data_IF_740428433365
#
_entry.id   IF_740428433365
#
_cell.length_a   1.000
_cell.length_b   1.000
_cell.length_c   1.000
_cell.angle_alpha   90.00
_cell.angle_beta   90.00
_cell.angle_gamma   90.00
#
_symmetry.space_group_name_H-M   'P 1'
#
loop_
_entity.id
_entity.type
_entity.pdbx_description
1 polymer ?
#
# COMPACT_ATOMS: atom_id res chain seq x y z
N UNK A 1 49.89 29.87 -32.64
CA UNK A 1 49.15 30.28 -32.49
C UNK A 1 48.09 28.54 -32.90
N UNK A 2 47.78 27.72 -32.45
CA UNK A 2 46.88 26.39 -33.00
C UNK A 2 47.83 25.01 -32.46
N UNK A 3 47.06 24.84 -31.34
CA UNK A 3 47.32 23.54 -30.78
C UNK A 3 46.30 23.50 -29.69
N UNK A 4 44.83 23.37 -29.68
CA UNK A 4 44.24 23.23 -27.93
C UNK A 4 43.30 22.98 -28.69
N UNK A 5 42.65 21.94 -29.68
CA UNK A 5 41.71 21.25 -29.73
C UNK A 5 41.50 19.99 -30.04
N UNK A 6 41.70 18.89 -29.19
CA UNK A 6 41.78 17.41 -29.40
C UNK A 6 42.25 16.27 -28.59
N UNK A 7 41.77 17.05 -27.16
CA UNK A 7 41.46 16.15 -25.86
C UNK A 7 40.11 16.49 -25.20
N UNK A 8 39.29 17.09 -25.49
CA UNK A 8 37.91 16.93 -25.16
C UNK A 8 36.73 15.89 -25.78
N UNK A 9 37.24 14.75 -26.17
CA UNK A 9 35.65 13.98 -26.60
C UNK A 9 35.66 12.66 -26.47
N UNK A 10 37.01 12.13 -25.44
CA UNK A 10 37.06 11.13 -24.84
C UNK A 10 36.77 11.02 -23.66
N UNK A 11 36.11 11.59 -22.84
CA UNK A 11 35.37 11.39 -21.08
C UNK A 11 34.12 11.40 -21.15
N UNK A 12 33.33 11.71 -22.21
CA UNK A 12 31.85 11.56 -22.51
C UNK A 12 31.29 9.85 -22.66
N UNK A 13 31.93 9.26 -22.98
CA UNK A 13 31.40 7.62 -23.00
C UNK A 13 32.06 6.74 -21.93
N UNK A 14 31.78 6.81 -20.69
CA UNK A 14 32.44 6.32 -19.84
C UNK A 14 31.45 5.99 -18.69
N UNK A 15 30.33 6.95 -18.83
CA UNK A 15 29.33 7.40 -17.80
C UNK A 15 27.93 7.22 -18.32
N UNK A 16 27.83 6.17 -19.11
CA UNK A 16 26.76 5.22 -19.64
C UNK A 16 26.19 4.12 -19.18
N UNK A 17 27.28 3.25 -18.37
CA UNK A 17 27.21 2.09 -18.19
C UNK A 17 27.13 1.74 -16.51
N UNK A 18 26.36 2.26 -15.85
CA UNK A 18 26.14 1.92 -14.84
C UNK A 18 25.11 2.15 -14.10
N UNK A 19 23.73 2.03 -14.61
CA UNK A 19 22.41 2.32 -14.16
C UNK A 19 21.95 1.08 -14.05
N UNK A 20 22.78 -0.32 -14.03
CA UNK A 20 22.44 -1.41 -13.28
C UNK A 20 21.21 -0.78 -12.07
N UNK A 21 19.73 -1.93 -12.97
CA UNK A 21 18.78 -1.80 -12.00
C UNK A 21 19.19 -2.42 -10.50
N UNK A 22 19.37 -1.74 -9.54
CA UNK A 22 19.89 -2.29 -8.18
C UNK A 22 18.31 -3.06 -7.61
N UNK A 23 17.50 -2.60 -8.20
CA UNK A 23 15.66 -3.32 -8.10
C UNK A 23 15.71 -4.40 -8.79
N UNK A 24 16.19 -5.10 -9.20
CA UNK A 24 16.13 -6.34 -10.22
C UNK A 24 16.96 -7.07 -9.01
N UNK A 25 18.13 -7.25 -8.65
CA UNK A 25 19.06 -8.23 -8.04
C UNK A 25 18.48 -8.22 -6.35
N UNK A 26 17.84 -7.07 -5.59
CA UNK A 26 17.40 -8.00 -4.49
C UNK A 26 15.87 -8.84 -4.44
N UNK A 27 15.33 -9.43 -5.36
CA UNK A 27 14.11 -10.34 -4.83
C UNK A 27 14.72 -11.42 -5.10
N UNK A 28 15.75 -11.57 -5.81
CA UNK A 28 16.47 -13.20 -6.75
C UNK A 28 16.89 -14.08 -5.28
N UNK A 29 17.47 -13.83 -4.22
CA UNK A 29 17.30 -14.43 -3.22
C UNK A 29 15.96 -15.46 -2.06
N UNK A 30 15.32 -14.56 -2.49
CA UNK A 30 13.98 -15.52 -1.67
C UNK A 30 12.95 -16.73 -2.56
N UNK A 31 13.42 -16.74 -3.80
CA UNK A 31 12.79 -17.97 -4.52
C UNK A 31 12.65 -19.65 -3.98
N UNK A 32 12.14 -19.93 -2.68
CA UNK A 32 11.50 -21.51 -2.99
C UNK A 32 10.80 -21.89 -4.48
N UNK A 33 11.43 -21.82 -4.83
CA UNK A 33 10.86 -22.04 -6.83
C UNK A 33 10.11 -23.64 -6.42
N UNK A 34 8.76 -23.45 -6.58
CA UNK A 34 7.53 -24.20 -6.60
C UNK A 34 7.90 -25.49 -7.69
N UNK A 35 8.66 -25.47 -8.31
CA UNK A 35 9.17 -25.83 -9.56
C UNK A 35 8.17 -25.90 -10.74
N UNK A 36 7.40 -25.13 -10.53
CA UNK A 36 6.25 -24.94 -11.66
C UNK A 36 6.62 -23.95 -12.55
N UNK A 37 6.51 -23.81 -14.01
CA UNK A 37 7.02 -23.01 -14.82
C UNK A 37 5.92 -21.59 -14.53
N UNK A 38 6.93 -20.32 -14.71
CA UNK A 38 6.49 -19.43 -14.61
C UNK A 38 5.90 -18.86 -16.19
N UNK A 39 4.36 -18.73 -16.07
CA UNK A 39 4.09 -18.13 -17.36
C UNK A 39 4.04 -16.52 -17.75
N UNK A 40 3.87 -16.38 -18.71
CA UNK A 40 3.63 -15.06 -19.38
C UNK A 40 2.33 -14.88 -18.36
N UNK A 41 1.61 -13.20 -18.43
CA UNK A 41 0.66 -12.75 -17.91
C UNK A 41 -0.25 -12.99 -18.81
N UNK A 42 -0.23 -13.06 -20.31
CA UNK A 42 -1.43 -13.43 -21.25
C UNK A 42 -1.73 -14.95 -21.33
N UNK A 43 -0.42 -15.96 -21.27
CA UNK A 43 -0.19 -17.25 -20.87
C UNK A 43 -1.25 -17.75 -19.81
N UNK A 44 -1.56 -16.60 -18.91
CA UNK A 44 -2.01 -17.08 -17.57
C UNK A 44 -3.10 -16.70 -17.79
N UNK A 45 -3.99 -15.80 -18.17
CA UNK A 45 -5.22 -15.55 -18.47
C UNK A 45 -5.91 -16.56 -18.91
N UNK A 46 -5.16 -16.88 -20.09
CA UNK A 46 -5.58 -18.08 -21.48
C UNK A 46 -5.98 -19.49 -20.61
N UNK A 47 -5.39 -19.79 -19.11
CA UNK A 47 -5.56 -21.12 -18.38
C UNK A 47 -6.67 -21.07 -17.44
N UNK A 48 -7.39 -19.70 -17.12
CA UNK A 48 -8.40 -19.36 -16.68
C UNK A 48 -9.84 -19.47 -17.01
N UNK A 49 -10.39 -20.54 -16.28
CA UNK A 49 -11.77 -21.39 -16.80
C UNK A 49 -13.03 -20.48 -16.09
N UNK A 50 -13.61 -19.94 -16.63
CA UNK A 50 -14.75 -19.40 -15.63
C UNK A 50 -16.23 -19.61 -16.62
N UNK A 51 -16.99 -19.24 -15.52
CA UNK A 51 -18.55 -19.76 -15.97
C UNK A 51 -19.21 -19.01 -16.95
N UNK A 52 -20.22 -19.45 -17.63
CA UNK A 52 -20.58 -18.86 -18.79
C UNK A 52 -20.73 -17.40 -18.57
N UNK A 53 -20.81 -15.96 -19.57
CA UNK A 53 -21.22 -14.93 -18.79
C UNK A 53 -19.88 -14.36 -18.57
N UNK A 54 -19.19 -14.62 -17.98
CA UNK A 54 -17.82 -13.81 -17.49
C UNK A 54 -16.62 -14.33 -18.28
N UNK A 55 -15.94 -13.04 -18.04
CA UNK A 55 -14.32 -12.94 -18.81
C UNK A 55 -13.30 -12.63 -17.59
N UNK A 56 -12.16 -12.65 -17.92
CA UNK A 56 -10.80 -12.63 -17.53
C UNK A 56 -9.93 -11.53 -18.00
N UNK A 57 -9.40 -10.15 -17.86
CA UNK A 57 -8.84 -9.50 -18.17
C UNK A 57 -7.98 -9.49 -18.00
N UNK A 58 -6.89 -8.95 -18.46
CA UNK A 58 -5.35 -8.73 -17.78
C UNK A 58 -5.43 -6.68 -17.25
N UNK A 59 -5.25 -6.58 -16.26
CA UNK A 59 -5.34 -5.16 -15.95
C UNK A 59 -3.91 -4.58 -16.18
N UNK A 60 -3.19 -5.58 -15.06
CA UNK A 60 -1.78 -5.28 -15.05
C UNK A 60 -1.01 -5.87 -14.37
N UNK A 61 0.40 -5.93 -14.99
CA UNK A 61 1.25 -7.96 -14.68
C UNK A 61 2.37 -6.75 -14.24
N UNK A 62 3.45 -7.31 -13.66
CA UNK A 62 5.01 -7.09 -13.43
C UNK A 62 5.67 -6.32 -15.39
N UNK A 63 6.37 -5.39 -14.85
CA UNK A 63 7.02 -4.57 -14.05
C UNK A 63 5.95 -3.89 -13.22
N UNK A 64 4.68 -3.48 -13.99
CA UNK A 64 4.06 -2.82 -13.49
C UNK A 64 3.50 -2.88 -11.97
N UNK A 65 3.02 -4.35 -12.03
CA UNK A 65 3.08 -4.43 -10.34
C UNK A 65 3.84 -5.50 -9.79
N UNK A 66 4.22 -5.17 -8.27
CA UNK A 66 5.05 -6.30 -7.79
C UNK A 66 4.75 -6.19 -6.64
N UNK A 67 4.20 -7.64 -5.88
CA UNK A 67 3.58 -7.70 -4.69
C UNK A 67 2.63 -7.31 -4.16
N UNK A 68 1.01 -7.28 -4.74
CA UNK A 68 0.00 -6.83 -4.62
C UNK A 68 -0.27 -7.28 -2.79
N UNK A 69 -0.54 -6.43 -2.06
CA UNK A 69 -1.16 -6.96 -0.81
C UNK A 69 -2.96 -7.00 -0.40
N UNK A 70 -3.22 -5.56 -0.88
CA UNK A 70 -4.23 -4.84 -0.97
C UNK A 70 -4.68 -4.42 -1.54
N UNK A 71 -5.58 -3.70 -1.99
CA UNK A 71 -6.14 -3.31 -2.70
C UNK A 71 -8.00 -2.46 -2.70
N UNK A 72 -8.12 -1.55 -3.33
CA UNK A 72 -9.18 -0.60 -3.26
C UNK A 72 -10.00 0.23 -4.20
N UNK A 73 -11.18 0.67 -4.58
CA UNK A 73 -11.53 1.45 -5.84
C UNK A 73 -11.48 3.17 -5.44
N UNK A 74 -11.23 4.52 -6.08
CA UNK A 74 -11.88 5.67 -5.54
C UNK A 74 -12.75 5.75 -6.07
N UNK A 75 -13.53 7.11 -6.07
CA UNK A 75 -14.53 7.64 -6.27
C UNK A 75 -14.91 7.63 -8.23
N UNK A 76 -13.24 7.81 -8.78
CA UNK A 76 -13.35 7.77 -10.21
C UNK A 76 -12.87 6.77 -10.61
N UNK A 77 -13.03 5.64 -9.71
CA UNK A 77 -13.03 4.29 -10.97
C UNK A 77 -11.49 3.93 -10.78
N UNK A 78 -10.51 4.78 -10.31
CA UNK A 78 -9.36 3.40 -9.90
C UNK A 78 -9.03 2.89 -8.99
N UNK A 79 -7.73 1.60 -9.51
CA UNK A 79 -7.87 0.94 -8.68
C UNK A 79 -6.37 1.37 -7.72
N UNK A 80 -6.17 1.18 -6.50
CA UNK A 80 -4.96 1.39 -5.32
C UNK A 80 -4.72 0.30 -5.06
N UNK A 81 -3.64 0.05 -5.29
CA UNK A 81 -3.03 -0.87 -4.32
C UNK A 81 -1.75 -0.92 -3.74
N UNK A 82 -1.43 -1.58 -2.29
CA UNK A 82 -0.20 -1.92 -1.58
C UNK A 82 0.91 -3.08 -2.47
N UNK A 83 2.11 -2.89 -2.80
CA UNK A 83 2.73 -2.89 -2.92
C UNK A 83 3.53 -3.33 -1.66
N UNK A 84 3.67 -4.85 -1.19
CA UNK A 84 4.02 -5.18 -0.05
C UNK A 84 5.72 -5.96 -0.13
N UNK A 85 7.07 -4.68 -0.01
CA UNK A 85 8.31 -6.14 0.04
C UNK A 85 8.67 -5.90 1.43
N UNK A 86 8.04 -5.38 2.36
CA UNK A 86 8.73 -5.56 4.08
C UNK A 86 7.89 -6.53 4.58
N UNK A 87 6.77 -7.43 4.29
CA UNK A 87 6.24 -8.55 4.76
C UNK A 87 6.98 -9.78 4.13
N UNK A 88 7.19 -10.90 5.30
CA UNK A 88 6.42 -10.92 6.65
C UNK A 88 7.51 -10.07 7.58
N UNK A 89 8.81 -9.83 7.53
CA UNK A 89 9.69 -9.52 8.82
C UNK A 89 9.86 -7.95 9.20
N UNK A 90 9.47 -7.16 8.19
CA UNK A 90 9.09 -5.99 8.48
C UNK A 90 10.24 -5.29 8.15
N UNK A 91 10.50 -4.09 7.97
CA UNK A 91 11.61 -3.26 7.42
C UNK A 91 12.76 -3.35 8.66
N UNK A 92 14.37 -3.88 8.39
CA UNK A 92 15.20 -3.46 9.70
C UNK A 92 14.87 -2.20 10.50
N UNK A 93 16.13 -2.65 11.55
CA UNK A 93 15.66 -1.19 12.23
C UNK A 93 17.21 -0.29 10.93
N UNK A 94 17.12 0.89 11.33
CA UNK A 94 18.06 2.21 10.29
C UNK A 94 17.29 1.95 9.10
N UNK A 95 16.57 0.54 8.44
CA UNK A 95 16.15 0.99 7.01
C UNK A 95 15.04 1.98 6.26
N UNK A 96 14.99 2.78 5.55
CA UNK A 96 13.59 3.15 5.18
C UNK A 96 13.01 2.12 4.74
N UNK A 97 11.71 1.79 5.02
CA UNK A 97 10.68 0.76 4.56
C UNK A 97 10.29 0.69 2.96
N UNK A 98 9.63 -0.09 2.12
CA UNK A 98 9.69 0.12 1.01
C UNK A 98 8.25 -0.02 0.77
N UNK A 99 7.50 -0.56 1.34
CA UNK A 99 5.75 -0.97 0.85
C UNK A 99 5.57 0.71 0.25
N UNK A 100 4.94 0.05 -0.60
CA UNK A 100 4.42 1.23 -1.19
C UNK A 100 2.85 1.31 -1.90
N UNK A 101 2.35 2.42 -2.24
CA UNK A 101 0.65 2.79 -2.95
C UNK A 101 0.99 2.98 -4.14
N UNK A 102 0.22 2.49 -5.03
CA UNK A 102 -0.38 2.87 -6.48
C UNK A 102 -1.34 2.99 -6.77
N UNK A 103 -1.31 3.91 -7.81
CA UNK A 103 -2.61 4.19 -8.65
C UNK A 103 -2.88 3.52 -9.94
N UNK A 104 -3.76 3.12 -10.24
CA UNK A 104 -3.83 2.34 -11.80
C UNK A 104 -5.02 3.17 -12.19
N UNK A 105 -5.13 3.27 -13.23
CA UNK A 105 -5.70 4.20 -14.25
C UNK A 105 -5.92 3.74 -15.74
N UNK A 106 -6.79 3.00 -16.23
CA UNK A 106 -7.54 2.84 -17.36
C UNK A 106 -8.06 3.80 -18.18
N UNK A 107 -7.43 4.56 -19.22
CA UNK A 107 -7.96 6.29 -19.51
C UNK A 107 -8.84 6.12 -20.55
N UNK A 108 -8.99 4.87 -21.62
CA UNK A 108 -9.62 4.54 -22.68
C UNK A 108 -10.45 3.31 -22.69
N UNK A 109 -10.78 2.90 -21.55
CA UNK A 109 -11.90 1.86 -21.21
C UNK A 109 -11.44 0.48 -21.73
N UNK A 110 -10.49 0.08 -22.32
CA UNK A 110 -10.26 -1.27 -22.54
C UNK A 110 -9.92 -2.26 -21.98
N UNK A 111 -9.67 -2.07 -20.55
CA UNK A 111 -10.19 -2.94 -19.39
C UNK A 111 -8.49 -3.15 -19.12
N UNK A 112 -7.67 -2.19 -19.00
CA UNK A 112 -6.19 -2.10 -19.33
C UNK A 112 -5.38 -0.90 -17.97
N UNK A 113 -5.10 -1.00 -17.43
CA UNK A 113 -4.37 0.14 -16.76
C UNK A 113 -3.50 0.44 -18.12
N UNK A 114 -3.76 2.45 -18.19
CA UNK A 114 -2.16 2.71 -19.28
C UNK A 114 -1.88 3.47 -18.68
N UNK A 115 -2.05 4.23 -17.62
CA UNK A 115 -1.67 5.18 -16.00
C UNK A 115 -1.56 4.49 -15.01
N UNK A 116 -0.19 4.65 -14.89
CA UNK A 116 0.38 3.92 -13.59
C UNK A 116 1.03 4.75 -12.44
N UNK A 117 0.85 5.37 -11.65
CA UNK A 117 1.14 6.63 -10.50
C UNK A 117 1.46 5.74 -9.20
N UNK A 118 2.38 6.98 -9.09
CA UNK A 118 3.28 6.09 -7.46
C UNK A 118 2.51 7.27 -6.47
N UNK A 119 2.24 6.87 -5.49
CA UNK A 119 1.26 8.14 -4.74
C UNK A 119 2.05 7.83 -3.53
N UNK A 120 2.58 6.58 -2.89
CA UNK A 120 3.20 7.05 -1.48
C UNK A 120 4.26 5.75 -1.53
N UNK A 121 5.27 6.21 -0.84
CA UNK A 121 6.20 4.85 -0.49
C UNK A 121 7.09 5.45 0.96
N UNK A 122 7.76 4.32 1.47
CA UNK A 122 7.91 4.55 3.04
C UNK A 122 7.43 3.83 3.74
N UNK A 123 6.13 3.14 3.83
CA UNK A 123 5.43 1.97 4.66
C UNK A 123 5.91 0.96 5.21
N UNK A 124 5.35 0.36 6.17
CA UNK A 124 6.21 -0.32 6.64
C UNK A 124 4.99 -1.27 7.17
N UNK A 125 4.90 -3.02 6.37
CA UNK A 125 4.05 -3.85 7.15
C UNK A 125 2.72 -3.20 6.47
N UNK A 126 2.97 -2.45 5.43
CA UNK A 126 1.02 -2.33 5.02
C UNK A 126 0.34 -3.65 4.80
N UNK A 127 -0.70 -3.59 5.26
CA UNK A 127 -1.64 -4.83 4.93
C UNK A 127 -3.29 -4.10 4.36
N UNK A 128 -3.83 -3.15 4.76
CA UNK A 128 -4.50 -2.63 4.27
C UNK A 128 -5.22 -1.28 4.08
N UNK A 129 -6.00 -1.06 2.86
CA UNK A 129 -6.28 0.58 2.36
C UNK A 129 -7.55 0.82 2.18
N UNK A 130 -7.81 1.65 2.20
CA UNK A 130 -9.03 2.52 1.68
C UNK A 130 -9.28 3.45 1.28
N UNK A 131 -9.42 4.32 -0.08
CA UNK A 131 -9.57 5.34 -0.56
C UNK A 131 -10.73 6.24 0.38
N UNK A 132 -10.55 7.24 0.90
CA UNK A 132 -11.80 8.42 1.31
C UNK A 132 -11.57 9.07 2.28
N UNK A 133 -13.01 9.89 2.12
CA UNK A 133 -13.18 11.20 3.25
C UNK A 133 -11.73 12.21 3.02
N UNK A 134 -11.00 12.18 1.93
CA UNK A 134 -10.06 13.44 1.45
C UNK A 134 -8.54 12.53 1.51
N UNK A 135 -8.55 11.49 2.00
CA UNK A 135 -7.07 10.91 2.34
C UNK A 135 -6.72 9.17 1.53
N UNK A 136 -5.92 8.17 2.23
CA UNK A 136 -6.07 7.36 2.02
C UNK A 136 -5.60 6.46 3.55
N UNK A 137 -6.61 5.94 4.11
CA UNK A 137 -6.73 5.03 5.26
C UNK A 137 -6.02 3.76 4.99
N UNK A 138 -4.36 3.71 5.53
CA UNK A 138 -3.34 2.89 5.48
C UNK A 138 -3.05 1.57 6.81
N UNK A 139 -3.41 0.18 6.76
CA UNK A 139 -3.01 -0.37 8.21
C UNK A 139 -1.89 -0.87 7.77
N UNK A 140 -0.65 -0.12 8.45
CA UNK A 140 0.61 -0.54 8.57
C UNK A 140 1.10 -0.41 10.42
N UNK A 141 0.92 -1.61 10.40
CA UNK A 141 0.97 -2.34 12.08
C UNK A 141 2.15 -1.24 12.68
N UNK A 142 2.37 -0.94 14.08
CA UNK A 142 1.09 -1.07 15.05
C UNK A 142 -0.13 0.01 14.63
N UNK A 143 -0.09 0.57 13.54
CA UNK A 143 -0.73 2.14 13.43
C UNK A 143 -1.64 2.00 12.53
N UNK A 144 -3.18 2.60 12.21
CA UNK A 144 -3.75 2.94 11.56
C UNK A 144 -3.23 4.37 10.87
N UNK A 145 -3.31 4.35 9.96
CA UNK A 145 -2.24 5.93 8.98
C UNK A 145 -3.55 6.19 8.21
N UNK A 146 -3.74 8.08 8.44
CA UNK A 146 -4.21 8.70 7.65
C UNK A 146 -3.32 9.44 6.63
N UNK A 147 -3.81 9.39 5.23
CA UNK A 147 -2.65 10.15 4.33
C UNK A 147 -3.71 11.42 3.58
N UNK A 148 -3.14 12.25 3.89
CA UNK A 148 -4.17 13.08 3.04
C UNK A 148 -3.74 13.30 1.88
N UNK A 149 -4.64 14.01 0.92
CA UNK A 149 -5.11 13.89 -0.18
C UNK A 149 -4.60 15.60 -0.83
N UNK A 150 -4.14 15.47 -1.91
CA UNK A 150 -3.87 16.70 -2.44
C UNK A 150 -5.11 17.32 -3.11
N UNK A 151 -5.03 18.82 -3.65
CA UNK A 151 -6.03 18.90 -4.64
C UNK A 151 -6.64 18.39 -6.31
N UNK A 152 -5.05 17.83 -6.58
CA UNK A 152 -5.12 16.68 -7.91
C UNK A 152 -5.91 15.35 -7.43
N UNK A 153 -5.91 14.84 -5.82
CA UNK A 153 -6.78 13.46 -5.36
C UNK A 153 -5.74 12.30 -6.01
N UNK A 154 -4.09 12.53 -6.48
CA UNK A 154 -3.03 11.82 -7.01
C UNK A 154 -1.78 11.90 -6.13
N UNK A 155 -1.96 13.24 -5.28
CA UNK A 155 -0.42 12.85 -4.14
C UNK A 155 -0.75 13.16 -2.56
N UNK A 156 0.30 13.23 -2.06
CA UNK A 156 0.08 13.37 -0.72
C UNK A 156 0.21 14.71 -0.43
N UNK A 157 -0.60 15.44 0.46
CA UNK A 157 -1.00 16.65 0.50
C UNK A 157 -0.12 17.25 2.22
N UNK A 158 0.76 16.03 2.63
CA UNK A 158 1.46 15.57 4.09
C UNK A 158 1.82 14.63 4.39
N UNK A 159 2.36 14.79 5.78
CA UNK A 159 2.89 12.87 5.89
C UNK A 159 2.00 12.75 6.52
N UNK A 160 2.10 11.55 6.73
CA UNK A 160 1.03 10.44 7.09
C UNK A 160 0.79 10.86 8.60
N UNK A 161 -0.63 10.79 9.04
CA UNK A 161 -1.05 10.71 10.22
C UNK A 161 -1.30 9.70 10.80
N UNK A 162 -1.34 9.29 11.98
CA UNK A 162 -1.25 8.66 12.94
C UNK A 162 -2.64 8.33 13.64
N UNK A 163 -3.72 7.64 13.27
CA UNK A 163 -5.29 7.84 13.96
C UNK A 163 -5.06 6.67 15.32
N UNK A 164 -4.81 5.75 15.04
CA UNK A 164 -5.35 4.91 16.07
C UNK A 164 -3.33 3.88 16.06
N UNK A 165 -3.25 3.41 17.17
CA UNK A 165 -2.00 3.03 17.54
C UNK A 165 -2.50 1.66 18.19
N UNK A 166 -1.27 0.37 18.67
CA UNK A 166 -1.44 -0.49 19.49
C UNK A 166 -1.80 -1.89 19.40
N UNK A 167 -2.18 -2.02 17.32
CA UNK A 167 -1.75 -3.42 16.98
C UNK A 167 -0.73 -4.14 17.03
N UNK A 168 -1.16 -5.50 16.89
CA UNK A 168 -0.14 -6.28 17.28
C UNK A 168 0.64 -6.38 16.22
N UNK A 169 1.66 -7.15 16.29
CA UNK A 169 3.05 -7.53 15.53
C UNK A 169 3.53 -8.90 15.76
N UNK A 170 2.88 -9.30 16.47
CA UNK A 170 3.51 -10.80 16.90
C UNK A 170 3.59 -12.07 16.25
N UNK A 171 2.23 -11.95 15.33
CA UNK A 171 1.97 -13.11 14.05
C UNK A 171 1.38 -11.55 13.03
N UNK A 172 2.39 -11.52 11.72
CA UNK A 172 2.63 -10.68 10.39
C UNK A 172 1.41 -10.89 9.66
N UNK A 173 1.24 -12.33 9.42
CA UNK A 173 -0.06 -12.81 8.73
C UNK A 173 -1.54 -12.61 9.28
N UNK A 174 -1.14 -11.85 10.51
CA UNK A 174 -3.05 -11.94 10.91
C UNK A 174 -2.85 -10.45 11.34
N UNK A 175 -2.29 -9.23 10.73
CA UNK A 175 -2.32 -7.85 11.07
C UNK A 175 -3.46 -6.95 10.54
N UNK A 176 -3.83 -5.97 11.03
CA UNK A 176 -5.48 -4.85 10.44
C UNK A 176 -5.24 -5.32 8.84
N UNK A 177 -6.62 -5.53 8.58
CA UNK A 177 -6.29 -5.55 7.27
C UNK A 177 -8.12 -6.05 6.45
N UNK A 178 -7.95 -6.40 5.32
CA UNK A 178 -9.36 -6.17 4.77
C UNK A 178 -10.31 -5.14 4.72
N UNK A 179 -10.01 -3.81 4.90
CA UNK A 179 -10.30 -2.53 4.74
C UNK A 179 -11.63 -2.19 3.67
N UNK A 180 -13.36 -2.02 4.53
CA UNK A 180 -14.00 -1.69 3.59
C UNK A 180 -15.26 -0.42 4.06
N UNK A 181 -15.69 0.25 3.47
CA UNK A 181 -16.15 1.20 3.88
C UNK A 181 -17.59 1.02 4.12
N UNK A 182 -18.39 1.17 5.14
CA UNK A 182 -19.99 0.73 5.41
C UNK A 182 -20.66 1.70 4.86
N UNK A 183 -22.25 1.79 4.60
CA UNK A 183 -22.82 2.86 3.70
C UNK A 183 -23.33 3.62 5.33
N UNK A 184 -22.76 3.67 6.32
CA UNK A 184 -23.09 4.24 7.88
C UNK A 184 -21.91 5.11 7.76
N UNK A 185 -20.92 5.83 6.72
CA UNK A 185 -19.75 5.76 6.92
C UNK A 185 -18.52 5.98 7.85
N UNK A 186 -18.78 4.34 8.28
CA UNK A 186 -17.40 4.20 9.02
C UNK A 186 -16.74 3.00 8.13
N UNK A 187 -15.24 3.24 8.28
CA UNK A 187 -14.42 2.23 7.96
C UNK A 187 -14.19 1.10 8.44
N UNK A 188 -14.91 -0.39 8.06
CA UNK A 188 -14.48 -1.15 8.67
C UNK A 188 -13.44 -2.13 8.27
N UNK A 189 -12.84 -2.69 9.40
CA UNK A 189 -11.56 -3.61 9.22
C UNK A 189 -11.49 -5.17 9.79
N UNK A 190 -10.28 -5.99 9.57
CA UNK A 190 -10.71 -7.71 10.53
C UNK A 190 -9.36 -7.27 10.94
N UNK A 191 -9.00 -8.00 11.88
CA UNK A 191 -7.55 -8.28 12.74
C UNK A 191 -7.79 -9.56 13.33
N UNK A 192 -6.84 -10.63 13.39
CA UNK A 192 -6.52 -11.58 14.01
C UNK A 192 -6.13 -12.35 15.19
N UNK A 193 -6.39 -13.52 15.69
CA UNK A 193 -6.56 -13.79 16.84
C UNK A 193 -4.79 -13.97 17.30
N UNK A 194 -3.76 -14.23 16.75
CA UNK A 194 -2.79 -14.26 17.04
C UNK A 194 -1.49 -12.61 17.25
N UNK A 195 -2.33 -11.53 16.79
CA UNK A 195 -1.73 -10.56 16.98
C UNK A 195 -2.47 -9.47 18.18
N UNK A 196 -2.13 -9.80 19.42
CA UNK A 196 -2.46 -9.48 20.92
C UNK A 196 -2.60 -7.68 20.41
N UNK A 197 -3.50 -7.27 20.10
CA UNK A 197 -4.07 -5.67 20.46
C UNK A 197 -4.12 -5.05 21.35
N UNK A 198 -3.66 -3.80 21.68
CA UNK A 198 -4.13 -2.65 22.86
C UNK A 198 -4.28 -1.55 22.20
N UNK A 199 -5.07 -1.31 21.53
CA UNK A 199 -5.74 -0.55 20.45
C UNK A 199 -6.03 0.62 20.78
N UNK A 200 -5.37 2.35 20.75
CA UNK A 200 -5.64 3.38 21.55
C UNK A 200 -5.67 4.27 20.02
N UNK A 201 -6.53 5.75 20.79
CA UNK A 201 -6.30 7.10 19.55
C UNK A 201 -5.07 7.64 20.24
N UNK A 202 -4.78 8.43 18.89
CA UNK A 202 -3.42 9.11 19.35
C UNK A 202 -3.88 10.49 19.91
N UNK A 203 -3.12 11.67 20.52
CA UNK A 203 -3.82 12.26 20.99
C UNK A 203 -3.18 13.29 20.09
N UNK A 204 -3.94 14.62 19.77
CA UNK A 204 -3.52 15.59 19.15
C UNK A 204 -3.88 15.61 17.19
N UNK A 205 -4.28 14.16 17.22
CA UNK A 205 -5.22 14.47 15.94
C UNK A 205 -6.23 15.60 16.46
N UNK A 206 -6.62 17.13 15.74
CA UNK A 206 -7.23 17.84 16.15
C UNK A 206 -9.27 17.49 16.28
N UNK A 207 -9.81 16.43 16.91
CA UNK A 207 -11.54 16.28 16.97
C UNK A 207 -12.36 17.75 16.93
N UNK A 208 -12.75 17.25 15.62
CA UNK A 208 -14.21 18.01 15.96
C UNK A 208 -15.20 18.02 16.69
N UNK A 209 -15.38 17.23 17.59
CA UNK A 209 -16.50 17.29 18.59
C UNK A 209 -15.90 17.11 19.97
N UNK A 210 -16.45 17.98 20.96
CA UNK A 210 -16.30 18.16 22.46
C UNK A 210 -16.24 16.89 23.60
N UNK A 211 -15.37 16.37 23.05
CA UNK A 211 -15.05 15.22 23.88
C UNK A 211 -13.68 14.82 24.14
N UNK A 212 -12.79 15.33 25.21
CA UNK A 212 -11.36 14.90 25.73
C UNK A 212 -10.37 13.87 25.08
N UNK A 213 -9.80 14.40 24.49
CA UNK A 213 -8.82 13.62 24.13
C UNK A 213 -7.91 12.56 24.55
N UNK A 214 -7.42 11.36 24.47
CA UNK A 214 -6.28 10.49 24.67
C UNK A 214 -6.17 9.82 25.91
N UNK A 215 -7.21 10.21 26.38
CA UNK A 215 -7.56 9.34 28.24
C UNK A 215 -7.99 8.07 28.21
N UNK A 216 -9.06 7.92 27.01
CA UNK A 216 -9.39 6.52 27.07
C UNK A 216 -8.29 5.33 27.40
N UNK A 217 -9.15 4.20 28.53
CA UNK A 217 -8.07 2.98 27.89
C UNK A 217 -8.34 2.33 26.50
N UNK A 218 -7.01 1.69 26.32
CA UNK A 218 -6.91 0.84 24.89
C UNK A 218 -7.97 -0.08 24.98
N UNK A 219 -8.45 -0.68 24.18
CA UNK A 219 -9.28 -1.52 23.01
C UNK A 219 -8.42 -2.25 23.13
N UNK A 220 -8.63 -3.61 23.98
CA UNK A 220 -8.14 -4.85 23.69
C UNK A 220 -8.95 -5.36 22.68
N UNK A 221 -7.97 -6.19 21.75
CA UNK A 221 -8.54 -6.73 20.55
C UNK A 221 -7.81 -8.05 20.45
N UNK A 222 -8.24 -9.23 20.22
CA UNK A 222 -8.09 -10.42 19.43
C UNK A 222 -8.83 -10.87 18.77
N UNK A 223 -8.73 -11.10 17.42
CA UNK A 223 -9.24 -11.88 16.71
C UNK A 223 -11.06 -11.31 16.66
N UNK A 224 -11.07 -9.82 16.06
CA UNK A 224 -12.40 -8.69 16.22
C UNK A 224 -12.61 -8.59 14.36
N UNK A 225 -13.95 -8.07 13.93
CA UNK A 225 -13.77 -7.00 13.84
C UNK A 225 -14.06 -6.11 14.07
N UNK A 226 -13.51 -4.82 13.47
CA UNK A 226 -13.63 -3.69 13.87
C UNK A 226 -13.97 -2.17 13.02
N UNK A 227 -14.68 -1.18 13.33
CA UNK A 227 -14.90 -0.24 13.09
C UNK A 227 -13.79 1.18 13.29
N UNK A 228 -13.95 1.96 12.52
CA UNK A 228 -13.46 3.46 13.05
C UNK A 228 -13.98 4.55 12.34
N UNK A 229 -14.62 5.54 12.88
CA UNK A 229 -15.35 6.31 12.54
C UNK A 229 -14.14 7.79 12.05
N UNK A 230 -14.28 8.41 10.50
CA UNK A 230 -13.44 9.01 10.55
C UNK A 230 -13.83 10.26 11.26
N UNK A 231 -14.93 10.73 10.87
CA UNK A 231 -15.44 12.40 11.69
C UNK A 231 -15.51 12.36 13.06
N UNK A 232 -16.42 11.93 13.85
CA UNK A 232 -16.43 11.11 14.93
C UNK A 232 -14.76 10.72 15.78
N UNK A 233 -13.62 10.32 15.18
CA UNK A 233 -12.82 9.43 15.82
C UNK A 233 -12.89 8.71 16.33
N UNK A 234 -14.32 7.87 16.31
CA UNK A 234 -14.27 6.63 17.44
C UNK A 234 -13.80 5.52 16.93
N UNK A 235 -13.68 4.60 17.69
CA UNK A 235 -13.08 3.45 17.52
C UNK A 235 -14.04 2.21 18.42
N UNK A 236 -14.36 1.00 17.56
CA UNK A 236 -15.21 -0.19 18.49
C UNK A 236 -14.84 -1.27 17.48
N UNK A 237 -15.39 -2.43 18.16
CA UNK A 237 -14.78 -4.00 17.80
C UNK A 237 -16.29 -4.13 17.94
N UNK A 238 -16.28 -5.50 17.37
CA UNK A 238 -17.74 -6.71 17.32
C UNK A 238 -17.25 -8.16 17.95
#
# INVERSE_FOLDING_TARGET
>A
MGHFFSVLRLVAILFALASWPISAYAQNELRHNSGQPYLSPEETVRRFTVPDGFEVKLFAAEPDVINPIAMCFDERGRLWAIESFEYPKGAPAGRKPTDRIKIYEDTDGDGRADKISSFFDGLNLATGIAVGHGGVFVGAAPDLLFIPLDESGDKPAGPPQRLLTGFGREDTHELLNSFTWGPDDWLYGCHGVFTHSKVKRVAGVESSSLQPEADEPPVEMNAAVWRYHPRMRKFEIF
#
